data_IF_334590303336
#
_entry.id   IF_334590303336
#
_cell.length_a   1.000
_cell.length_b   1.000
_cell.length_c   1.000
_cell.angle_alpha   90.00
_cell.angle_beta   90.00
_cell.angle_gamma   90.00
#
_symmetry.space_group_name_H-M   'P 1'
#
loop_
_entity.id
_entity.type
_entity.pdbx_description
1 polymer ?
#
# COMPACT_ATOMS: atom_id res chain seq x y z
N UNK A 1 23.22 -12.35 8.88
CA UNK A 1 23.23 -12.87 7.67
C UNK A 1 23.61 -14.05 7.65
N UNK A 2 22.89 -14.93 6.90
CA UNK A 2 23.03 -16.39 6.96
C UNK A 2 24.13 -17.03 6.45
N UNK A 3 25.13 -16.00 5.76
CA UNK A 3 26.16 -16.44 4.70
C UNK A 3 27.57 -15.68 5.55
N UNK A 4 27.16 -15.26 6.55
CA UNK A 4 28.72 -14.41 7.12
C UNK A 4 27.98 -14.52 9.23
N UNK A 5 29.18 -15.47 9.52
CA UNK A 5 28.60 -15.88 11.14
C UNK A 5 29.49 -14.34 11.50
N UNK A 6 29.79 -13.47 11.04
CA UNK A 6 30.71 -12.63 11.69
C UNK A 6 30.23 -11.42 11.81
N UNK A 7 29.13 -11.27 10.69
CA UNK A 7 28.63 -9.99 10.56
C UNK A 7 27.52 -9.48 11.61
N UNK A 8 27.18 -8.45 11.88
CA UNK A 8 26.42 -8.22 13.54
C UNK A 8 25.34 -8.17 12.76
N UNK A 9 24.21 -9.15 13.60
CA UNK A 9 23.22 -9.05 13.26
C UNK A 9 22.36 -7.18 12.83
N UNK A 10 21.57 -7.18 11.64
CA UNK A 10 20.86 -5.69 11.14
C UNK A 10 19.66 -5.62 12.39
N UNK A 11 20.06 -4.45 12.42
CA UNK A 11 18.61 -4.11 13.24
C UNK A 11 17.60 -2.84 12.83
N UNK A 12 16.41 -3.76 13.07
CA UNK A 12 15.28 -3.31 12.33
C UNK A 12 14.68 -1.96 13.70
N UNK A 13 14.51 -0.92 13.14
CA UNK A 13 13.79 -0.26 14.60
C UNK A 13 12.59 0.85 14.19
N UNK A 14 12.27 0.83 15.27
CA UNK A 14 10.95 2.04 15.04
C UNK A 14 11.36 3.30 15.22
N UNK A 15 10.51 4.10 14.48
CA UNK A 15 10.91 5.55 14.94
C UNK A 15 10.47 6.17 16.59
N UNK A 16 9.35 5.38 17.23
CA UNK A 16 9.56 5.55 18.46
C UNK A 16 9.32 4.35 19.15
N UNK A 17 9.12 4.37 20.48
CA UNK A 17 8.74 3.13 21.43
C UNK A 17 7.15 3.27 21.50
N UNK A 18 6.65 2.33 20.95
CA UNK A 18 5.10 2.56 20.70
C UNK A 18 4.45 1.17 22.06
N UNK A 19 5.25 0.54 22.52
CA UNK A 19 4.99 -0.21 23.72
C UNK A 19 3.89 -1.58 22.72
N UNK A 20 3.15 -1.94 22.76
CA UNK A 20 2.06 -2.60 22.71
C UNK A 20 1.19 -2.51 21.85
N UNK A 21 0.97 -3.04 20.54
CA UNK A 21 0.02 -2.09 19.19
C UNK A 21 -0.46 -3.55 19.20
N UNK A 22 -1.84 -2.80 18.67
CA UNK A 22 -2.85 -3.88 17.73
C UNK A 22 -2.63 -2.90 16.53
N UNK A 23 -3.53 -3.53 15.41
CA UNK A 23 -3.98 -3.76 13.76
C UNK A 23 -3.86 -1.65 13.72
N UNK A 24 -4.53 -1.18 14.47
CA UNK A 24 -5.70 0.10 15.24
C UNK A 24 -4.48 1.11 15.09
N UNK A 25 -3.99 0.50 16.36
CA UNK A 25 -3.04 1.32 17.09
C UNK A 25 -1.79 1.40 16.34
N UNK A 26 -1.33 0.14 15.57
CA UNK A 26 -0.20 0.42 14.52
C UNK A 26 -0.35 1.12 13.53
N UNK A 27 -1.16 1.42 12.67
CA UNK A 27 -1.97 1.82 11.38
C UNK A 27 -1.61 3.81 12.00
N UNK A 28 -2.36 3.88 13.27
CA UNK A 28 -2.79 5.33 14.10
C UNK A 28 -1.38 5.77 14.39
N UNK A 29 -0.16 5.02 14.65
CA UNK A 29 0.90 5.82 15.27
C UNK A 29 2.18 5.19 14.15
N UNK A 30 1.74 4.59 12.82
CA UNK A 30 2.44 4.30 12.12
C UNK A 30 4.22 3.50 12.52
N UNK A 31 3.82 2.31 13.27
CA UNK A 31 4.31 1.58 13.67
C UNK A 31 5.59 0.60 12.95
N UNK A 32 6.65 0.96 12.52
CA UNK A 32 7.59 -0.38 11.60
C UNK A 32 7.82 -1.54 12.35
N UNK A 33 8.05 -1.86 13.28
CA UNK A 33 8.11 -2.70 13.79
C UNK A 33 7.24 -3.87 13.63
N UNK A 34 5.52 -3.30 14.08
CA UNK A 34 4.56 -4.20 13.75
C UNK A 34 4.51 -4.80 12.68
N UNK A 35 4.67 -3.63 11.35
CA UNK A 35 4.72 -3.93 9.82
C UNK A 35 5.83 -4.94 9.46
N UNK A 36 7.03 -4.94 10.28
CA UNK A 36 8.22 -6.13 9.97
C UNK A 36 7.52 -7.40 10.29
N UNK A 37 6.86 -7.56 11.56
CA UNK A 37 6.67 -8.54 11.88
C UNK A 37 5.67 -9.02 11.19
N UNK A 38 4.24 -8.52 10.63
CA UNK A 38 3.34 -9.01 9.84
C UNK A 38 3.71 -9.21 8.57
N UNK A 39 5.03 -8.27 7.89
CA UNK A 39 5.42 -8.74 6.52
C UNK A 39 5.94 -10.26 6.27
N UNK A 40 7.68 -9.78 7.24
CA UNK A 40 8.17 -10.66 6.81
C UNK A 40 8.82 -12.12 8.49
N UNK A 41 8.25 -11.60 9.49
CA UNK A 41 7.94 -12.47 10.22
C UNK A 41 8.77 -12.20 11.00
N UNK A 42 8.86 -13.18 12.77
CA UNK A 42 9.88 -12.71 13.50
C UNK A 42 9.95 -13.75 14.56
N UNK A 43 10.89 -14.63 15.02
CA UNK A 43 10.90 -15.65 16.09
C UNK A 43 10.11 -16.68 15.23
N UNK A 44 8.78 -17.15 16.07
CA UNK A 44 7.87 -18.31 16.06
C UNK A 44 6.88 -17.68 14.79
N UNK A 45 6.75 -16.20 14.74
CA UNK A 45 5.59 -15.52 13.80
C UNK A 45 5.90 -15.59 12.82
N UNK A 46 5.40 -16.90 11.97
CA UNK A 46 5.18 -16.63 10.25
C UNK A 46 4.56 -15.28 9.84
N UNK A 47 5.63 -14.30 8.98
CA UNK A 47 5.01 -13.45 8.07
C UNK A 47 4.22 -13.55 6.93
N UNK A 48 3.73 -12.52 6.47
CA UNK A 48 3.51 -12.68 5.12
C UNK A 48 4.07 -13.54 4.02
N UNK A 49 5.17 -12.47 3.89
CA UNK A 49 6.39 -12.50 2.57
C UNK A 49 6.24 -11.97 1.46
N UNK A 50 7.25 -11.62 0.94
CA UNK A 50 6.89 -10.61 -0.38
C UNK A 50 5.78 -11.46 -1.51
N UNK A 51 5.73 -12.23 -1.58
CA UNK A 51 4.86 -13.12 -2.24
C UNK A 51 3.24 -12.93 -2.20
N UNK A 52 2.77 -13.34 -0.85
CA UNK A 52 1.28 -12.70 -0.15
C UNK A 52 1.77 -10.99 -0.36
N UNK A 53 1.90 -10.34 0.68
CA UNK A 53 2.40 -8.61 -0.20
C UNK A 53 2.34 -8.92 -1.30
N UNK A 54 2.74 -8.97 -2.28
CA UNK A 54 2.88 -8.36 -3.64
C UNK A 54 1.39 -8.91 -4.54
N UNK A 55 0.96 -9.73 -3.94
CA UNK A 55 -0.30 -10.40 -4.33
C UNK A 55 -1.06 -9.39 -4.11
N UNK A 56 -1.47 -8.81 -2.76
CA UNK A 56 -1.95 -7.57 -2.57
C UNK A 56 -2.08 -6.24 -3.08
N UNK A 57 -0.84 -5.99 -3.02
CA UNK A 57 -0.36 -4.69 -3.64
C UNK A 57 -1.01 -4.80 -5.34
N UNK A 58 -1.11 -5.85 -5.93
CA UNK A 58 -1.74 -6.17 -7.41
C UNK A 58 -2.91 -6.19 -7.63
N UNK A 59 -3.61 -6.81 -6.12
CA UNK A 59 -5.38 -6.53 -6.10
C UNK A 59 -5.79 -4.79 -5.70
N UNK A 60 -4.86 -4.05 -4.59
CA UNK A 60 -4.74 -2.60 -4.30
C UNK A 60 -4.29 -1.85 -5.75
N UNK A 61 -4.36 -2.67 -6.87
CA UNK A 61 -3.58 -1.43 -8.19
C UNK A 61 -2.71 -0.57 -7.67
N UNK A 62 -1.64 -0.94 -7.08
CA UNK A 62 -0.19 -0.13 -6.77
C UNK A 62 0.47 -0.08 -8.04
N UNK A 63 0.80 -0.97 -8.21
CA UNK A 63 1.57 -1.31 -9.96
C UNK A 63 0.60 -0.54 -11.33
N UNK A 64 -0.43 -0.37 -11.19
CA UNK A 64 -1.21 -0.17 -12.21
C UNK A 64 -1.25 1.43 -12.69
N UNK A 65 -1.85 1.26 -13.81
CA UNK A 65 -2.33 3.02 -14.46
C UNK A 65 -3.78 3.69 -13.50
N UNK A 66 -3.91 4.18 -12.90
CA UNK A 66 -5.77 4.73 -12.89
C UNK A 66 -6.56 4.73 -13.76
N UNK A 67 -6.02 4.93 -14.63
CA UNK A 67 -6.68 5.95 -15.89
C UNK A 67 -7.77 6.96 -16.01
N UNK A 68 -6.55 7.73 -15.29
CA UNK A 68 -6.86 9.48 -15.07
C UNK A 68 -7.33 9.78 -16.84
N UNK A 69 -8.10 10.78 -16.94
CA UNK A 69 -8.27 11.43 -17.89
C UNK A 69 -7.17 12.15 -18.49
N UNK A 70 -5.98 12.15 -18.16
CA UNK A 70 -4.68 12.70 -18.50
C UNK A 70 -3.75 12.01 -19.10
N UNK A 71 -2.86 12.61 -20.27
CA UNK A 71 -1.95 11.58 -21.03
C UNK A 71 -0.56 11.70 -20.22
N UNK A 72 0.27 10.18 -20.83
CA UNK A 72 1.37 9.68 -19.90
C UNK A 72 1.36 9.58 -18.06
N UNK A 73 0.32 8.80 -17.68
CA UNK A 73 0.46 8.25 -16.54
C UNK A 73 1.62 7.56 -16.18
N UNK A 74 1.99 7.62 -15.24
CA UNK A 74 3.18 6.84 -14.76
C UNK A 74 3.14 5.39 -13.56
N UNK A 75 3.06 4.67 -13.78
CA UNK A 75 2.90 3.07 -13.45
C UNK A 75 4.17 2.84 -11.92
N UNK A 76 3.07 2.40 -11.00
CA UNK A 76 3.97 2.12 -9.90
C UNK A 76 5.18 0.70 -9.95
N UNK A 77 5.79 0.46 -9.19
CA UNK A 77 7.19 -0.50 -9.45
C UNK A 77 7.03 -1.56 -7.86
N UNK A 78 6.07 -2.59 -8.78
CA UNK A 78 6.05 -3.70 -7.40
C UNK A 78 7.45 -4.68 -7.44
N UNK A 79 8.65 -4.86 -6.72
CA UNK A 79 9.89 -5.34 -6.88
C UNK A 79 9.09 -6.63 -6.27
N UNK A 80 10.11 -7.83 -6.79
CA UNK A 80 9.96 -9.35 -6.40
C UNK A 80 11.20 -9.74 -6.48
N UNK A 81 11.44 -10.90 -6.10
CA UNK A 81 12.31 -11.81 -6.03
C UNK A 81 13.18 -12.10 -7.49
N UNK A 82 12.91 -12.58 -8.50
CA UNK A 82 13.22 -12.26 -9.76
C UNK A 82 13.57 -11.24 -10.26
N UNK A 83 12.81 -9.80 -10.13
CA UNK A 83 13.45 -8.66 -10.48
C UNK A 83 15.10 -8.41 -9.96
N UNK A 84 14.79 -8.81 -8.67
CA UNK A 84 16.33 -8.20 -7.87
C UNK A 84 17.53 -8.84 -8.15
N UNK A 85 17.29 -10.85 -8.22
CA UNK A 85 18.06 -11.61 -8.98
C UNK A 85 18.56 -11.10 -10.46
N UNK A 86 17.69 -10.60 -11.05
CA UNK A 86 17.87 -10.54 -12.68
C UNK A 86 18.48 -8.87 -12.86
N UNK A 87 18.21 -7.62 -11.90
CA UNK A 87 18.78 -6.59 -12.20
C UNK A 87 19.78 -6.40 -11.29
N UNK A 88 20.22 -6.90 -10.05
CA UNK A 88 21.18 -6.85 -9.23
C UNK A 88 22.24 -8.02 -8.67
N UNK A 89 21.71 -9.39 -9.57
CA UNK A 89 22.54 -10.58 -9.10
C UNK A 89 21.97 -10.87 -7.39
N UNK A 90 21.45 -10.50 -7.12
CA UNK A 90 21.26 -10.77 -5.49
C UNK A 90 19.93 -11.63 -5.35
N UNK A 91 20.01 -12.43 -4.32
CA UNK A 91 18.31 -12.98 -3.67
C UNK A 91 18.20 -11.86 -2.67
N UNK A 92 16.97 -12.13 -2.50
CA UNK A 92 15.92 -11.35 -2.06
C UNK A 92 15.88 -11.99 -0.31
N UNK A 93 16.14 -11.11 0.42
CA UNK A 93 16.35 -11.53 1.95
C UNK A 93 15.13 -11.04 3.08
N UNK A 94 15.16 -11.61 4.23
CA UNK A 94 13.86 -10.93 4.53
C UNK A 94 14.02 -9.58 4.88
N UNK A 95 15.36 -9.28 5.51
CA UNK A 95 14.93 -7.33 5.41
C UNK A 95 15.07 -6.80 4.33
N UNK A 96 14.60 -7.33 3.18
CA UNK A 96 14.13 -6.67 1.98
C UNK A 96 12.27 -6.58 2.05
N UNK A 97 11.41 -7.78 2.67
CA UNK A 97 10.52 -8.02 2.59
C UNK A 97 9.98 -6.47 3.93
N UNK A 98 11.47 -6.67 5.03
CA UNK A 98 11.02 -5.63 6.14
C UNK A 98 10.98 -3.87 5.78
N UNK A 99 11.70 -3.84 4.82
CA UNK A 99 11.51 -2.80 3.99
C UNK A 99 10.41 -2.08 3.16
N UNK A 100 10.05 -3.07 2.49
CA UNK A 100 8.44 -3.17 1.39
C UNK A 100 7.60 -2.82 2.29
N UNK A 101 7.70 -4.14 3.78
CA UNK A 101 6.26 -3.75 4.21
C UNK A 101 6.00 -2.28 4.88
N UNK A 102 7.27 -1.61 5.00
CA UNK A 102 6.60 -0.31 5.39
C UNK A 102 6.83 0.75 4.40
N UNK A 103 6.66 0.48 3.26
CA UNK A 103 6.54 1.34 2.18
C UNK A 103 7.95 1.77 1.58
N UNK A 104 8.50 1.11 2.01
CA UNK A 104 10.20 1.54 1.90
C UNK A 104 11.06 0.65 0.84
N UNK A 105 12.17 0.98 0.93
CA UNK A 105 13.13 -0.02 -0.59
C UNK A 105 12.66 0.21 -2.02
N UNK A 106 12.73 -0.79 -2.67
CA UNK A 106 12.16 -1.02 -3.74
C UNK A 106 11.10 -0.74 -4.37
N UNK A 107 9.89 0.24 -3.60
CA UNK A 107 8.80 -0.66 -3.91
C UNK A 107 8.66 0.87 -4.52
N UNK A 108 7.74 1.59 -5.23
CA UNK A 108 7.54 2.65 -6.03
C UNK A 108 6.03 3.11 -6.07
N UNK A 109 5.65 3.73 -5.79
CA UNK A 109 4.13 3.89 -6.18
C UNK A 109 3.68 5.79 -6.73
N UNK A 110 3.05 5.80 -7.28
CA UNK A 110 3.11 7.35 -8.07
C UNK A 110 1.70 7.84 -6.43
N UNK A 111 1.44 9.53 -6.66
CA UNK A 111 0.73 9.86 -5.01
C UNK A 111 -0.91 9.48 -5.76
N UNK A 112 -1.39 9.37 -7.05
CA UNK A 112 -2.62 9.03 -7.64
C UNK A 112 -2.95 7.49 -7.15
N UNK A 113 -1.90 7.13 -7.76
CA UNK A 113 -2.31 5.14 -7.13
C UNK A 113 -2.28 5.16 -5.81
N UNK A 114 -1.54 5.62 -4.71
CA UNK A 114 -1.69 6.27 -3.57
C UNK A 114 -3.23 6.74 -3.12
N UNK A 115 -3.44 7.60 -3.38
CA UNK A 115 -4.91 8.31 -3.37
C UNK A 115 -5.84 7.39 -3.50
N UNK A 116 -5.89 6.54 -4.96
CA UNK A 116 -6.70 5.67 -5.26
C UNK A 116 -6.56 4.50 -4.42
N UNK A 117 -5.99 3.85 -4.15
CA UNK A 117 -5.86 2.97 -2.87
C UNK A 117 -6.08 3.42 -1.90
N UNK A 118 -5.97 4.29 -1.31
CA UNK A 118 -6.45 4.77 -0.07
C UNK A 118 -8.51 5.51 0.25
N UNK A 119 -8.67 5.61 -1.30
CA UNK A 119 -9.58 6.34 -1.55
C UNK A 119 -10.80 4.63 -1.16
N UNK A 120 -10.08 3.25 -1.45
CA UNK A 120 -10.78 2.49 -1.94
C UNK A 120 -11.42 2.01 -0.28
N UNK A 121 -10.41 2.76 0.16
CA UNK A 121 -11.01 1.90 1.99
C UNK A 121 -12.08 2.57 2.31
N UNK A 122 -12.08 4.31 1.90
CA UNK A 122 -13.37 4.80 2.09
C UNK A 122 -14.20 4.55 1.58
N UNK A 123 -14.82 3.76 -0.25
CA UNK A 123 -15.28 3.25 -0.61
C UNK A 123 -15.99 1.62 -0.13
N UNK A 124 -15.89 1.34 0.79
CA UNK A 124 -16.19 0.29 1.37
C UNK A 124 -15.53 -0.90 -0.13
N UNK A 125 -14.16 -0.87 -0.46
CA UNK A 125 -13.32 -1.89 -1.35
C UNK A 125 -13.80 -1.75 -2.89
N UNK A 126 -14.15 -0.26 -2.98
CA UNK A 126 -14.59 0.00 -4.57
C UNK A 126 -13.28 0.80 -5.26
N UNK A 127 -12.38 0.18 -5.94
CA UNK A 127 -11.73 1.49 -6.70
C UNK A 127 -12.46 2.07 -7.96
N UNK A 128 -12.25 3.25 -7.97
CA UNK A 128 -12.71 4.05 -9.11
C UNK A 128 -11.85 4.68 -9.84
N UNK A 129 -12.49 5.18 -11.35
CA UNK A 129 -11.34 5.55 -12.00
C UNK A 129 -10.85 7.44 -11.73
N UNK A 130 -9.78 7.77 -11.23
CA UNK A 130 -9.81 9.07 -11.37
C UNK A 130 -10.33 9.93 -12.28
N UNK A 131 -10.79 11.23 -12.54
CA UNK A 131 -11.36 11.73 -13.80
C UNK A 131 -11.11 13.47 -13.10
N UNK A 132 -10.61 14.64 -14.17
CA UNK A 132 -10.49 15.59 -13.57
C UNK A 132 -11.77 16.49 -14.33
N UNK A 133 -12.45 15.73 -15.52
CA UNK A 133 -13.08 16.28 -16.24
C UNK A 133 -15.36 15.62 -15.23
N UNK A 134 -15.69 16.63 -15.17
CA UNK A 134 -16.64 16.07 -14.36
C UNK A 134 -18.04 16.24 -15.50
N UNK A 135 -17.96 17.86 -16.28
CA UNK A 135 -19.19 18.21 -17.35
C UNK A 135 -18.70 19.14 -18.06
N UNK A 136 -18.98 19.09 -19.38
CA UNK A 136 -19.03 20.19 -20.13
C UNK A 136 -19.92 20.77 -20.55
N UNK A 137 -20.38 22.07 -20.20
CA UNK A 137 -21.10 23.05 -20.35
C UNK A 137 -21.64 24.61 -21.68
N UNK A 138 -22.18 24.68 -22.25
CA UNK A 138 -22.50 26.00 -23.11
C UNK A 138 -22.42 27.08 -21.96
N UNK A 139 -22.02 28.13 -22.23
CA UNK A 139 -22.68 29.54 -21.49
C UNK A 139 -24.31 29.17 -21.06
N UNK A 140 -24.83 29.31 -21.70
CA UNK A 140 -26.65 28.74 -21.57
C UNK A 140 -26.83 28.08 -20.50
N UNK A 141 -25.88 27.28 -19.95
CA UNK A 141 -25.91 26.24 -18.74
C UNK A 141 -26.27 24.72 -19.15
N UNK A 142 -26.92 24.66 -20.83
CA UNK A 142 -26.96 23.33 -21.35
C UNK A 142 -25.81 22.60 -21.23
N UNK A 143 -25.62 21.36 -20.90
CA UNK A 143 -24.56 20.17 -20.40
C UNK A 143 -24.64 19.67 -22.16
N UNK A 144 -23.56 19.50 -22.17
CA UNK A 144 -22.99 18.57 -23.57
C UNK A 144 -22.64 17.52 -23.06
N UNK A 145 -22.13 17.24 -22.44
CA UNK A 145 -21.14 16.37 -21.60
C UNK A 145 -21.17 16.16 -20.54
N UNK A 146 -21.09 15.01 -19.65
CA UNK A 146 -21.36 14.89 -18.46
C UNK A 146 -20.62 13.40 -18.34
N UNK A 147 -19.35 13.01 -17.23
CA UNK A 147 -19.10 11.90 -16.68
C UNK A 147 -19.83 11.49 -15.93
N UNK A 148 -19.56 9.83 -16.23
CA UNK A 148 -19.89 9.35 -14.86
C UNK A 148 -19.24 8.07 -14.10
N UNK A 149 -19.24 7.99 -12.45
CA UNK A 149 -18.42 7.01 -12.10
C UNK A 149 -18.20 5.85 -12.92
N UNK A 150 -16.90 5.40 -12.72
CA UNK A 150 -16.52 3.90 -12.89
C UNK A 150 -15.50 3.57 -12.52
N UNK A 151 -16.10 2.20 -12.10
CA UNK A 151 -15.76 1.04 -10.98
C UNK A 151 -14.44 0.39 -11.93
N UNK A 152 -13.53 0.37 -11.57
CA UNK A 152 -12.37 -0.15 -11.96
C UNK A 152 -12.24 -1.65 -11.63
N UNK A 153 -12.39 -1.92 -10.07
CA UNK A 153 -12.51 -3.01 -8.92
C UNK A 153 -13.35 -2.98 -7.96
N UNK A 154 -13.51 -4.26 -7.68
CA UNK A 154 -14.10 -4.45 -6.27
C UNK A 154 -13.44 -5.51 -5.87
N UNK A 155 -13.13 -4.92 -3.85
CA UNK A 155 -12.61 -6.33 -3.51
C UNK A 155 -13.13 -6.07 -2.15
N UNK A 156 -14.35 -5.78 -2.01
CA UNK A 156 -15.19 -5.33 -0.83
C UNK A 156 -15.82 -6.33 -0.59
N UNK A 157 -16.05 -7.48 -0.49
CA UNK A 157 -16.02 -8.86 -0.34
C UNK A 157 -15.23 -9.55 0.51
N UNK A 158 -13.94 -9.36 0.12
CA UNK A 158 -12.87 -9.62 0.56
C UNK A 158 -12.00 -8.95 1.63
N UNK A 159 -12.54 -7.90 1.67
CA UNK A 159 -11.77 -7.16 2.98
C UNK A 159 -12.81 -6.65 3.60
N UNK A 160 -13.91 -6.47 3.81
CA UNK A 160 -15.47 -6.21 4.51
C UNK A 160 -15.02 -6.43 6.10
N UNK A 161 -14.99 -7.72 6.48
CA UNK A 161 -14.50 -7.93 7.87
C UNK A 161 -13.18 -7.09 8.86
N UNK A 162 -12.09 -6.78 7.72
CA UNK A 162 -11.60 -6.07 8.10
C UNK A 162 -11.24 -4.56 8.46
N UNK A 163 -12.28 -4.20 7.11
CA UNK A 163 -12.59 -2.61 6.76
C UNK A 163 -12.71 -1.58 7.70
N UNK A 164 -13.48 -2.11 8.82
CA UNK A 164 -13.39 -1.31 10.16
C UNK A 164 -12.11 -1.12 10.94
N UNK A 165 -11.58 -2.09 11.09
CA UNK A 165 -10.08 -1.79 11.53
C UNK A 165 -9.38 -0.35 11.44
N UNK A 166 -9.41 -0.86 9.97
CA UNK A 166 -8.58 -0.24 8.89
C UNK A 166 -9.24 1.52 9.38
N UNK A 167 -10.37 1.55 8.76
CA UNK A 167 -10.89 3.21 8.77
C UNK A 167 -10.74 4.00 10.51
N UNK A 168 -10.88 2.35 11.67
CA UNK A 168 -10.73 3.41 12.67
C UNK A 168 -8.99 3.61 12.71
N UNK A 169 -8.24 2.85 11.95
CA UNK A 169 -6.51 3.22 12.05
C UNK A 169 -6.80 4.31 11.97
N UNK A 170 -6.99 4.58 10.26
CA UNK A 170 -6.92 5.83 9.88
C UNK A 170 -7.47 7.03 10.22
N UNK A 171 -8.70 6.95 10.87
CA UNK A 171 -9.35 7.91 11.54
C UNK A 171 -8.21 8.05 12.87
N UNK A 172 -8.04 7.39 13.51
CA UNK A 172 -7.10 7.44 14.64
C UNK A 172 -5.62 8.24 14.06
N UNK A 173 -4.86 7.76 13.07
CA UNK A 173 -3.81 8.54 12.47
C UNK A 173 -3.85 9.81 12.48
N UNK A 174 -4.93 11.00 12.32
CA UNK A 174 -5.34 12.41 11.82
C UNK A 174 -5.73 12.78 13.38
N UNK A 175 -6.06 12.44 14.26
CA UNK A 175 -6.85 12.78 15.62
C UNK A 175 -5.43 12.64 16.61
N UNK A 176 -5.14 13.66 16.90
CA UNK A 176 -4.24 14.65 17.53
C UNK A 176 -4.03 13.82 18.73
N UNK A 177 -5.04 13.36 19.81
CA UNK A 177 -5.19 12.61 20.63
C UNK A 177 -4.10 11.42 21.15
N UNK A 178 -3.03 11.23 20.62
CA UNK A 178 -2.16 10.48 21.22
C UNK A 178 -1.15 10.95 22.33
#
# INVERSE_FOLDING_TARGET
NPFDSEAPPSVFRDWAQHGWVDVKSALARSSNVYFYEVGGGFESQEGLGIRRLKRWWEKFRLGDETGIDLPAEALGFLPDPQWKEEVFGRMWRVGDTYNVSIGQGDLLVTPLGLLSYISAFANDGVFYQPRLMEKVSEENGRVLEQSSPVALEDIGGEIQEFLKYIQEGMEDAVDESY
#
